data_IF_911296902355
#
_entry.id   IF_911296902355
#
_cell.length_a   1.000
_cell.length_b   1.000
_cell.length_c   1.000
_cell.angle_alpha   90.00
_cell.angle_beta   90.00
_cell.angle_gamma   90.00
#
_symmetry.space_group_name_H-M   'P 1'
#
loop_
_entity.id
_entity.type
_entity.pdbx_description
1 polymer ?
#
# COMPACT_ATOMS: atom_id res chain seq x y z
N UNK A 1 -6.32 6.67 -7.88
CA UNK A 1 -6.98 6.10 -6.94
C UNK A 1 -6.66 5.38 -5.57
N UNK A 2 -6.13 4.13 -6.00
CA UNK A 2 -6.01 3.23 -5.27
C UNK A 2 -4.81 3.43 -3.85
N UNK A 3 -3.59 4.64 -4.70
CA UNK A 3 -2.89 5.19 -3.98
C UNK A 3 -3.55 6.06 -2.30
N UNK A 4 -4.84 6.72 -3.07
CA UNK A 4 -5.39 7.51 -2.34
C UNK A 4 -5.71 6.67 -1.45
N UNK A 5 -6.65 5.70 -1.41
CA UNK A 5 -7.33 4.45 -0.71
C UNK A 5 -6.44 3.99 0.48
N UNK A 6 -5.56 3.78 -0.43
CA UNK A 6 -4.58 2.98 0.91
C UNK A 6 -3.59 3.74 1.97
N UNK A 7 -3.58 5.16 1.34
CA UNK A 7 -3.34 6.07 2.87
C UNK A 7 -4.56 6.42 3.36
N UNK A 8 -5.37 6.38 3.67
CA UNK A 8 -6.33 6.21 4.04
C UNK A 8 -6.84 5.29 4.85
N UNK A 9 -6.44 4.10 4.24
CA UNK A 9 -6.66 2.80 5.30
C UNK A 9 -5.11 2.34 6.02
N UNK A 10 -4.17 2.72 5.96
CA UNK A 10 -3.20 2.54 6.59
C UNK A 10 -3.48 3.72 7.55
N UNK A 11 -4.23 4.83 7.56
CA UNK A 11 -4.37 5.98 8.72
C UNK A 11 -5.65 5.40 9.82
N UNK A 12 -6.33 4.86 8.81
CA UNK A 12 -7.58 4.73 9.53
C UNK A 12 -7.19 3.21 10.64
N UNK A 13 -6.57 2.65 10.05
CA UNK A 13 -6.03 1.51 10.95
C UNK A 13 -4.61 1.22 11.95
N UNK A 14 -4.41 2.23 11.71
CA UNK A 14 -2.57 2.87 12.23
C UNK A 14 -1.56 1.66 12.18
N UNK A 15 -1.97 1.05 10.76
CA UNK A 15 -0.58 0.39 10.30
C UNK A 15 0.33 1.81 9.49
N UNK A 16 0.61 2.32 10.13
CA UNK A 16 1.89 3.52 9.54
C UNK A 16 3.23 3.12 10.25
N UNK A 17 3.29 2.11 10.67
CA UNK A 17 4.49 0.96 11.75
C UNK A 17 4.13 0.11 10.18
N UNK A 18 4.84 -0.50 9.18
CA UNK A 18 5.16 -1.48 8.31
C UNK A 18 6.47 -1.69 8.57
N UNK A 19 6.62 -2.59 9.82
CA UNK A 19 7.42 -2.94 10.26
C UNK A 19 7.65 -4.40 9.21
N UNK A 20 8.90 -4.51 8.67
CA UNK A 20 9.67 -5.39 8.21
C UNK A 20 10.72 -5.10 9.02
N UNK A 21 10.56 -6.19 10.37
CA UNK A 21 11.66 -6.18 11.32
C UNK A 21 13.17 -6.59 10.53
N UNK A 22 13.14 -6.67 9.20
CA UNK A 22 14.77 -7.14 8.69
C UNK A 22 15.24 -5.86 8.45
N UNK A 23 14.39 -4.73 8.02
CA UNK A 23 15.30 -2.93 7.92
C UNK A 23 14.62 -2.04 8.68
N UNK A 24 15.06 -1.17 9.68
CA UNK A 24 14.79 -0.06 10.17
C UNK A 24 14.00 0.91 9.35
N UNK A 25 13.13 0.59 8.64
CA UNK A 25 12.57 2.02 8.13
C UNK A 25 11.98 3.18 9.01
N UNK A 26 13.08 3.72 9.43
CA UNK A 26 12.88 4.83 10.85
C UNK A 26 12.10 6.09 9.98
N UNK A 27 11.39 6.37 9.03
CA UNK A 27 10.94 7.66 8.42
C UNK A 27 9.67 7.93 7.75
N UNK A 28 8.99 6.48 8.02
CA UNK A 28 7.60 6.59 6.78
C UNK A 28 6.46 7.41 7.26
N UNK A 29 6.27 7.65 8.54
CA UNK A 29 5.44 8.50 8.76
C UNK A 29 5.25 9.63 10.15
N UNK A 30 5.16 10.91 9.79
CA UNK A 30 5.32 11.97 10.59
C UNK A 30 4.41 11.98 11.96
N UNK A 31 3.15 10.55 11.95
CA UNK A 31 1.96 11.29 12.81
C UNK A 31 2.44 10.44 13.92
N UNK A 32 1.31 9.93 15.24
CA UNK A 32 1.45 8.92 15.91
C UNK A 32 0.03 8.32 15.25
N UNK A 33 -0.70 6.81 15.95
CA UNK A 33 -1.31 6.19 15.23
C UNK A 33 -2.50 7.16 15.35
N UNK A 34 -2.82 7.64 16.76
CA UNK A 34 -4.10 8.04 17.37
C UNK A 34 -4.21 9.31 16.27
N UNK A 35 -3.13 10.12 16.39
CA UNK A 35 -3.16 11.52 15.37
C UNK A 35 -3.92 10.80 13.39
N UNK A 36 -2.93 9.30 13.16
CA UNK A 36 -3.77 9.23 11.82
C UNK A 36 -5.06 9.20 11.73
N UNK A 37 -5.82 8.56 13.19
CA UNK A 37 -7.15 8.77 13.35
C UNK A 37 -8.01 9.60 12.97
N UNK A 38 -7.70 10.69 13.86
CA UNK A 38 -8.08 11.92 14.12
C UNK A 38 -7.92 13.01 12.46
N UNK A 39 -7.56 12.36 11.76
CA UNK A 39 -7.30 13.00 10.47
C UNK A 39 -8.50 12.57 9.94
N UNK A 40 -8.40 11.02 9.41
CA UNK A 40 -9.76 10.60 9.31
C UNK A 40 -10.56 11.26 9.81
N UNK A 41 -10.92 11.04 10.94
CA UNK A 41 -12.25 11.01 11.65
C UNK A 41 -12.58 12.49 11.09
N UNK A 42 -11.71 13.43 11.05
CA UNK A 42 -12.12 14.71 10.41
C UNK A 42 -12.57 14.98 9.05
N UNK A 43 -12.61 14.18 7.97
CA UNK A 43 -12.41 14.00 6.62
C UNK A 43 -13.69 14.51 6.53
N UNK A 44 -14.07 15.15 5.12
CA UNK A 44 -15.29 15.49 4.97
C UNK A 44 -15.94 14.19 4.25
N UNK A 45 -15.18 13.41 3.54
CA UNK A 45 -15.90 12.11 2.68
C UNK A 45 -15.06 10.79 3.36
N UNK A 46 -15.08 10.84 4.35
CA UNK A 46 -14.15 9.96 5.17
C UNK A 46 -15.29 8.49 5.06
N UNK A 47 -16.49 8.71 4.73
CA UNK A 47 -17.44 7.23 4.32
C UNK A 47 -17.72 6.75 3.42
N UNK A 48 -16.75 7.79 2.17
CA UNK A 48 -16.40 7.01 0.78
C UNK A 48 -15.36 6.13 0.45
N UNK A 49 -14.41 6.31 1.56
CA UNK A 49 -12.93 5.83 1.38
C UNK A 49 -13.41 4.01 1.68
N UNK A 50 -14.31 3.46 2.58
CA UNK A 50 -14.50 2.53 3.28
C UNK A 50 -14.68 1.27 1.94
N UNK A 51 -16.13 2.45 0.94
CA UNK A 51 -16.38 1.32 0.04
C UNK A 51 -15.43 1.68 -0.94
N UNK A 52 -14.81 2.49 -1.29
CA UNK A 52 -13.44 2.64 -2.55
C UNK A 52 -12.46 1.24 -1.88
N UNK A 53 -12.24 1.09 -0.49
CA UNK A 53 -11.57 0.01 -0.14
C UNK A 53 -12.30 -1.21 -0.63
N UNK A 54 -13.34 -0.86 -0.41
CA UNK A 54 -14.60 -2.55 -0.46
C UNK A 54 -14.10 -2.72 -1.85
N UNK A 55 -14.10 -2.26 -2.73
CA UNK A 55 -13.98 -2.81 -4.38
C UNK A 55 -12.00 -3.23 -4.78
N UNK A 56 -11.71 -2.60 -3.98
CA UNK A 56 -10.17 -2.86 -4.10
C UNK A 56 -9.58 -4.27 -3.70
N UNK A 57 -10.26 -4.57 -2.02
CA UNK A 57 -9.59 -5.74 -1.35
C UNK A 57 -10.82 -6.56 -1.19
N UNK A 58 -12.10 -6.33 -1.70
CA UNK A 58 -13.37 -6.82 -1.06
C UNK A 58 -13.70 -6.13 -0.03
N UNK A 59 -15.39 -6.39 0.64
CA UNK A 59 -15.58 -6.01 2.21
C UNK A 59 -15.13 -6.81 3.22
N UNK A 60 -14.29 -6.23 4.14
CA UNK A 60 -14.47 -6.62 5.38
C UNK A 60 -15.47 -7.29 5.94
N UNK A 61 -15.68 -8.70 6.43
CA UNK A 61 -16.69 -9.20 6.77
C UNK A 61 -15.60 -9.59 8.39
N UNK A 62 -16.91 -9.67 9.54
CA UNK A 62 -16.19 -9.74 10.67
C UNK A 62 -17.06 -11.23 10.82
N UNK A 63 -16.01 -12.29 11.32
CA UNK A 63 -17.07 -13.44 11.54
C UNK A 63 -16.58 -14.06 12.89
N UNK A 64 -17.61 -15.36 13.70
CA UNK A 64 -16.80 -16.06 14.22
C UNK A 64 -15.74 -17.05 13.91
N UNK A 65 -15.14 -17.93 14.74
CA UNK A 65 -13.94 -19.33 14.51
C UNK A 65 -14.89 -20.21 13.30
N UNK A 66 -16.69 -20.34 13.44
CA UNK A 66 -17.46 -20.82 12.62
C UNK A 66 -17.50 -20.51 11.37
N UNK A 67 -16.97 -19.00 10.86
CA UNK A 67 -17.61 -18.38 9.82
C UNK A 67 -19.19 -17.95 10.02
N UNK A 68 -19.67 -17.37 10.76
CA UNK A 68 -20.92 -16.86 11.22
C UNK A 68 -20.70 -15.13 11.35
N UNK A 69 -21.61 -14.64 10.56
CA UNK A 69 -21.31 -13.06 10.65
C UNK A 69 -21.51 -12.68 12.33
N UNK A 70 -20.68 -11.58 12.43
CA UNK A 70 -20.66 -11.00 13.87
C UNK A 70 -20.95 -9.62 13.87
N UNK A 71 -21.26 -8.99 14.72
CA UNK A 71 -21.38 -7.44 14.97
C UNK A 71 -19.90 -6.74 14.64
N UNK A 72 -19.65 -5.71 14.79
CA UNK A 72 -18.39 -5.01 15.16
C UNK A 72 -17.73 -4.88 16.07
N UNK A 73 -18.51 -5.28 17.29
CA UNK A 73 -17.61 -6.34 18.70
C UNK A 73 -16.72 -7.63 18.62
N UNK A 74 -17.30 -7.94 17.13
CA UNK A 74 -16.63 -9.30 16.80
C UNK A 74 -16.94 -10.08 17.69
N UNK A 75 -17.97 -10.45 18.92
CA UNK A 75 -18.39 -11.27 19.76
C UNK A 75 -19.71 -11.51 19.12
N UNK A 76 -20.87 -10.45 19.02
CA UNK A 76 -22.02 -10.70 18.51
C UNK A 76 -22.32 -11.49 17.94
N UNK A 77 -23.09 -12.85 17.44
CA UNK A 77 -23.61 -12.69 16.53
C UNK A 77 -24.56 -12.68 15.71
N UNK A 78 -24.76 -12.18 14.28
CA UNK A 78 -25.96 -11.42 13.76
C UNK A 78 -27.36 -12.72 13.57
N UNK A 79 -28.29 -11.70 13.62
CA UNK A 79 -29.32 -12.15 14.00
C UNK A 79 -29.89 -11.48 12.29
N UNK A 80 -30.85 -12.52 11.43
CA UNK A 80 -30.66 -13.83 11.38
C UNK A 80 -29.49 -14.79 11.44
N UNK A 81 -29.08 -15.94 11.86
CA UNK A 81 -27.38 -16.46 12.26
C UNK A 81 -27.74 -17.30 10.72
N UNK A 82 -26.71 -16.69 9.76
CA UNK A 82 -26.02 -16.93 8.79
C UNK A 82 -24.48 -17.37 8.67
N UNK A 83 -23.39 -17.99 7.81
CA UNK A 83 -22.89 -17.89 7.20
C UNK A 83 -22.20 -17.25 6.04
N UNK A 84 -20.87 -16.45 5.95
CA UNK A 84 -20.73 -15.62 5.38
C UNK A 84 -20.69 -16.03 4.03
N UNK A 85 -20.09 -17.08 3.59
CA UNK A 85 -20.11 -17.86 2.73
C UNK A 85 -21.15 -18.33 1.96
N UNK A 86 -22.33 -18.31 2.65
CA UNK A 86 -24.06 -18.70 2.28
C UNK A 86 -24.67 -17.18 1.93
N UNK A 87 -24.35 -16.27 2.20
CA UNK A 87 -24.69 -14.83 2.13
C UNK A 87 -23.58 -13.66 0.73
N UNK A 88 -22.42 -13.71 0.75
CA UNK A 88 -21.71 -13.44 -0.23
C UNK A 88 -20.87 -14.46 -0.60
N UNK A 89 -19.97 -13.64 -1.87
CA UNK A 89 -19.17 -14.45 -2.68
C UNK A 89 -17.79 -13.71 -1.68
N UNK A 90 -17.17 -14.68 -1.59
CA UNK A 90 -15.70 -14.72 -0.56
C UNK A 90 -14.56 -15.54 -2.13
N UNK A 91 -13.59 -14.34 -1.43
CA UNK A 91 -12.48 -14.35 -2.51
C UNK A 91 -11.25 -13.67 -2.05
N UNK A 92 -11.36 -12.55 -1.35
CA UNK A 92 -9.98 -11.77 -0.64
C UNK A 92 -9.72 -12.15 0.15
N UNK A 93 -9.12 -13.13 0.54
CA UNK A 93 -8.68 -14.31 2.01
C UNK A 93 -9.78 -14.03 2.94
N UNK A 94 -8.96 -14.54 3.90
CA UNK A 94 -9.25 -14.01 5.49
C UNK A 94 -7.68 -14.00 6.63
N UNK A 95 -8.70 -13.12 7.36
CA UNK A 95 -7.22 -13.22 8.86
C UNK A 95 -8.08 -13.19 10.24
N UNK A 96 -7.14 -12.47 11.01
CA UNK A 96 -7.74 -12.17 12.25
C UNK A 96 -7.03 -10.78 12.56
N UNK A 97 -7.82 -9.70 13.48
CA UNK A 97 -7.38 -8.62 14.19
C UNK A 97 -7.91 -8.79 15.51
N UNK A 98 -7.19 -7.86 16.76
CA UNK A 98 -7.50 -7.96 17.50
C UNK A 98 -8.92 -8.19 18.63
N UNK A 99 -9.90 -8.17 17.53
CA UNK A 99 -11.57 -8.18 17.08
C UNK A 99 -11.94 -9.49 17.35
N UNK A 100 -11.54 -10.02 16.16
CA UNK A 100 -11.91 -11.27 15.63
C UNK A 100 -11.94 -11.75 14.50
N UNK A 101 -11.93 -12.61 14.18
CA UNK A 101 -11.93 -13.60 12.84
C UNK A 101 -12.45 -12.25 11.62
N UNK A 102 -11.76 -12.04 10.45
CA UNK A 102 -12.79 -12.12 9.32
C UNK A 102 -12.34 -12.55 7.81
N UNK A 103 -13.42 -12.26 7.11
CA UNK A 103 -13.01 -12.52 5.72
C UNK A 103 -13.45 -11.96 5.10
N UNK A 104 -12.58 -11.86 3.54
CA UNK A 104 -13.49 -10.75 2.60
C UNK A 104 -13.88 -11.31 1.25
N UNK A 105 -15.18 -10.55 0.92
CA UNK A 105 -15.65 -10.55 -0.20
C UNK A 105 -15.05 -10.43 -1.76
N UNK A 106 -15.39 -11.07 -2.65
CA UNK A 106 -14.55 -10.64 -3.96
C UNK A 106 -14.39 -9.20 -3.75
N UNK A 107 -13.24 -8.99 -4.93
CA UNK A 107 -12.86 -7.75 -5.26
C UNK A 107 -14.08 -7.50 -6.20
N UNK A 108 -13.87 -5.81 -6.67
CA UNK A 108 -15.03 -5.17 -7.64
C UNK A 108 -14.22 -4.30 -8.08
N UNK A 109 -12.87 -4.78 -9.54
CA UNK A 109 -12.47 -3.88 -9.98
C UNK A 109 -13.08 -3.16 -11.25
N UNK A 110 -14.30 -3.66 -11.86
CA UNK A 110 -14.81 -2.93 -12.81
C UNK A 110 -15.75 -1.61 -11.66
N UNK A 111 -16.15 -1.77 -10.65
CA UNK A 111 -16.95 -0.69 -10.04
C UNK A 111 -15.91 0.27 -9.21
N UNK A 112 -14.86 -0.08 -9.00
CA UNK A 112 -13.32 0.80 -8.32
C UNK A 112 -13.00 1.94 -10.05
N UNK A 113 -12.91 1.20 -10.68
CA UNK A 113 -12.65 1.84 -12.30
C UNK A 113 -13.44 2.91 -12.22
N UNK A 114 -14.61 2.75 -12.24
CA UNK A 114 -15.54 3.55 -12.65
C UNK A 114 -15.96 4.62 -11.64
N UNK A 115 -15.70 4.17 -10.36
CA UNK A 115 -15.94 5.41 -9.34
C UNK A 115 -14.10 5.92 -8.72
N UNK A 116 -13.38 5.23 -9.52
CA UNK A 116 -12.15 5.86 -9.52
C UNK A 116 -12.15 7.02 -10.38
N UNK A 117 -12.78 6.70 -11.81
CA UNK A 117 -12.56 7.60 -12.80
C UNK A 117 -13.82 8.81 -12.47
N UNK A 118 -14.90 8.50 -11.52
CA UNK A 118 -15.96 10.05 -10.72
C UNK A 118 -14.89 10.47 -10.05
N UNK A 119 -13.80 10.27 -9.38
CA UNK A 119 -12.99 11.04 -8.09
C UNK A 119 -11.57 11.30 -9.01
N UNK A 120 -11.07 10.63 -9.65
CA UNK A 120 -9.73 11.36 -10.07
C UNK A 120 -10.11 11.85 -11.87
N UNK A 121 -10.29 12.47 -12.22
CA UNK A 121 -10.91 13.33 -13.29
C UNK A 121 -9.79 13.51 -14.16
N UNK A 122 -8.42 13.97 -13.70
CA UNK A 122 -6.85 13.92 -14.63
C UNK A 122 -5.78 13.38 -13.43
N UNK A 123 -5.03 12.35 -13.87
CA UNK A 123 -3.48 12.43 -13.78
C UNK A 123 -2.48 12.35 -14.67
N UNK A 124 -1.05 12.71 -14.15
CA UNK A 124 -0.08 12.54 -15.10
C UNK A 124 0.96 12.12 -13.77
N UNK A 125 1.99 11.56 -14.38
CA UNK A 125 3.18 11.54 -13.84
C UNK A 125 4.50 11.27 -14.29
N UNK A 126 5.39 12.22 -13.85
CA UNK A 126 6.50 12.24 -14.48
C UNK A 126 7.66 11.00 -14.59
N UNK A 127 8.58 10.97 -15.45
CA UNK A 127 9.22 10.22 -16.01
C UNK A 127 10.51 10.31 -13.99
N UNK A 128 10.82 8.66 -14.50
CA UNK A 128 11.39 8.52 -13.12
C UNK A 128 12.60 9.07 -12.48
N UNK A 129 13.33 9.44 -11.72
CA UNK A 129 14.50 10.22 -11.38
C UNK A 129 15.08 9.40 -10.17
N UNK A 130 16.26 9.93 -9.89
CA UNK A 130 17.11 9.10 -8.74
C UNK A 130 17.05 7.52 -9.02
N UNK A 131 16.96 7.42 -10.20
CA UNK A 131 17.52 5.83 -10.81
C UNK A 131 18.67 5.46 -10.28
N UNK A 132 19.71 4.35 -9.60
CA UNK A 132 20.65 4.51 -9.30
C UNK A 132 21.43 4.17 -10.85
N UNK A 133 22.83 4.09 -10.82
CA UNK A 133 23.87 3.97 -12.11
C UNK A 133 23.95 2.60 -11.87
N UNK A 134 24.42 1.33 -12.94
CA UNK A 134 24.26 0.64 -12.47
C UNK A 134 26.16 0.41 -12.00
N UNK A 135 26.96 1.76 -12.19
CA UNK A 135 28.28 1.44 -11.17
C UNK A 135 27.66 1.34 -9.85
N UNK A 136 27.09 2.35 -9.47
CA UNK A 136 26.57 2.23 -8.11
C UNK A 136 26.08 0.88 -7.08
N UNK A 137 25.42 0.02 -8.23
CA UNK A 137 24.97 -1.24 -7.75
C UNK A 137 25.94 -2.55 -7.70
N UNK A 138 27.08 -2.13 -8.80
CA UNK A 138 28.38 -2.79 -8.72
C UNK A 138 29.03 -2.55 -7.36
N UNK A 139 29.05 -1.84 -6.88
CA UNK A 139 29.85 -1.26 -5.13
C UNK A 139 28.95 -2.25 -4.16
N UNK A 140 28.56 -2.98 -4.60
CA UNK A 140 27.26 -3.73 -3.28
C UNK A 140 28.39 -4.93 -2.84
N UNK A 141 28.47 -5.13 -1.78
CA UNK A 141 29.04 -6.37 -1.53
C UNK A 141 27.97 -7.06 -0.57
N UNK A 142 27.68 -8.19 -1.21
CA UNK A 142 26.86 -9.06 0.11
C UNK A 142 27.20 -10.69 -0.09
N UNK A 143 27.49 -10.87 1.13
CA UNK A 143 27.84 -12.20 1.88
C UNK A 143 27.34 -13.32 1.47
N UNK A 144 25.73 -12.84 1.87
CA UNK A 144 24.90 -14.00 1.49
C UNK A 144 24.16 -13.90 0.43
N UNK A 145 24.56 -13.12 -0.93
CA UNK A 145 24.47 -13.42 -2.24
C UNK A 145 25.79 -12.85 -3.08
N UNK A 146 26.98 -13.71 -3.35
CA UNK A 146 28.13 -13.18 -3.92
C UNK A 146 27.58 -13.34 -5.83
N UNK A 147 28.16 -12.50 -5.88
CA UNK A 147 28.13 -12.29 -7.82
C UNK A 147 28.29 -13.73 -8.44
N UNK A 148 27.30 -13.81 -9.24
CA UNK A 148 27.30 -15.21 -10.06
C UNK A 148 28.23 -15.36 -11.15
N UNK A 149 28.97 -16.58 -11.61
CA UNK A 149 30.20 -16.93 -12.34
C UNK A 149 29.47 -16.00 -13.53
N UNK A 150 30.62 -14.89 -14.24
CA UNK A 150 29.83 -14.63 -15.37
C UNK A 150 29.34 -13.23 -15.32
N UNK A 151 28.75 -12.92 -13.98
CA UNK A 151 28.58 -11.30 -13.86
C UNK A 151 29.77 -10.45 -13.67
N UNK A 152 30.14 -9.26 -14.66
CA UNK A 152 30.96 -8.88 -14.79
C UNK A 152 31.12 -7.50 -13.79
N UNK A 153 31.01 -7.78 -12.56
CA UNK A 153 31.41 -6.70 -11.48
C UNK A 153 32.28 -5.50 -11.59
N UNK A 154 33.70 -5.48 -12.31
CA UNK A 154 34.46 -4.76 -13.00
C UNK A 154 33.45 -4.13 -14.25
N UNK A 155 33.38 -4.83 -15.26
CA UNK A 155 32.57 -4.03 -15.98
C UNK A 155 31.49 -3.16 -15.60
N UNK A 156 30.24 -3.55 -15.00
CA UNK A 156 29.14 -3.00 -14.56
C UNK A 156 29.96 -1.65 -14.33
N UNK A 157 30.60 -1.77 -12.97
CA UNK A 157 31.34 -0.46 -12.43
C UNK A 157 32.09 0.64 -13.56
N UNK A 158 32.14 0.37 -14.58
CA UNK A 158 32.33 1.12 -15.78
C UNK A 158 30.84 1.85 -16.48
N UNK A 159 29.49 1.21 -16.20
CA UNK A 159 28.43 1.20 -16.53
C UNK A 159 28.07 3.03 -16.22
N UNK A 160 27.43 4.06 -16.82
CA UNK A 160 27.00 5.19 -16.45
C UNK A 160 25.44 5.15 -16.93
N UNK A 161 24.94 4.30 -17.28
CA UNK A 161 23.34 4.29 -17.61
C UNK A 161 22.88 3.83 -16.49
N UNK A 162 21.21 4.00 -16.27
CA UNK A 162 20.53 3.85 -15.39
C UNK A 162 20.46 2.29 -14.76
N UNK A 163 20.54 1.74 -13.96
CA UNK A 163 20.32 0.73 -13.60
C UNK A 163 18.58 0.21 -13.69
N UNK A 164 18.51 -0.82 -13.94
CA UNK A 164 17.42 -1.67 -14.28
C UNK A 164 16.62 -2.22 -12.62
N UNK A 165 15.63 -0.83 -12.54
CA UNK A 165 14.96 -1.29 -11.55
C UNK A 165 14.17 -2.71 -11.20
N UNK A 166 13.92 -3.30 -11.73
CA UNK A 166 13.85 -4.92 -11.63
C UNK A 166 14.69 -5.24 -11.39
N UNK A 167 15.80 -5.56 -11.44
CA UNK A 167 17.04 -6.19 -11.05
C UNK A 167 17.16 -6.37 -9.03
N UNK A 168 17.30 -7.84 -8.90
CA UNK A 168 17.13 -7.70 -7.50
C UNK A 168 18.10 -6.81 -6.37
N UNK A 169 19.52 -6.53 -7.11
CA UNK A 169 21.07 -6.15 -6.28
C UNK A 169 20.17 -4.62 -5.96
N UNK A 170 19.62 -4.33 -7.52
CA UNK A 170 19.12 -2.56 -7.54
C UNK A 170 18.24 -2.59 -6.36
N UNK A 171 17.15 -3.82 -6.04
CA UNK A 171 16.62 -3.43 -4.65
C UNK A 171 17.25 -3.29 -3.30
N UNK A 172 18.61 -4.24 -3.34
CA UNK A 172 19.61 -4.25 -2.24
C UNK A 172 20.43 -2.89 -1.69
N UNK A 173 20.75 -2.85 -3.04
CA UNK A 173 20.73 -1.09 -2.89
C UNK A 173 19.62 0.08 -2.53
N UNK A 174 18.52 -0.07 -2.68
CA UNK A 174 17.46 0.82 -2.44
C UNK A 174 17.46 0.61 -1.13
N UNK A 175 17.48 -0.58 -0.47
CA UNK A 175 17.35 -0.72 1.01
C UNK A 175 18.45 0.00 1.83
N UNK A 176 19.71 0.21 1.19
CA UNK A 176 20.23 1.03 2.45
C UNK A 176 20.50 2.53 2.07
N UNK A 177 19.55 3.22 0.60
CA UNK A 177 20.10 3.99 0.12
C UNK A 177 19.30 5.25 1.22
N UNK A 178 19.41 6.38 1.57
CA UNK A 178 18.66 7.39 1.99
C UNK A 178 16.81 7.23 1.40
N UNK A 179 16.32 7.98 2.01
CA UNK A 179 15.36 8.28 1.16
C UNK A 179 14.96 9.24 -0.16
N UNK A 180 15.69 10.21 -0.09
CA UNK A 180 15.24 11.79 -0.71
C UNK A 180 16.89 11.34 -1.99
N UNK A 181 17.26 9.92 -1.90
CA UNK A 181 17.93 9.27 -2.58
C UNK A 181 17.61 8.42 -3.60
N UNK A 182 16.34 7.56 -3.72
CA UNK A 182 15.66 6.54 -3.97
C UNK A 182 14.99 7.30 -5.13
N UNK A 183 14.76 5.99 -5.94
CA UNK A 183 14.37 6.58 -7.24
C UNK A 183 12.19 6.82 -7.13
N UNK A 184 11.91 7.61 -7.60
CA UNK A 184 10.67 8.70 -7.42
C UNK A 184 10.18 8.62 -8.68
N UNK A 185 8.74 8.78 -8.59
CA UNK A 185 8.13 9.73 -9.63
C UNK A 185 6.99 10.89 -9.53
N UNK A 186 7.10 11.93 -9.31
CA UNK A 186 6.10 13.31 -9.55
C UNK A 186 4.74 12.56 -9.78
N UNK A 187 3.49 12.82 -9.35
CA UNK A 187 2.25 12.44 -9.23
C UNK A 187 1.40 13.63 -9.22
N UNK A 188 0.59 14.25 -10.62
CA UNK A 188 -0.10 15.12 -10.27
C UNK A 188 -1.37 14.87 -10.71
N UNK A 189 -2.20 15.16 -9.82
CA UNK A 189 -3.43 14.43 -9.89
C UNK A 189 -4.84 15.57 -9.82
N UNK A 190 -6.19 15.50 -10.53
CA UNK A 190 -7.25 16.68 -10.43
C UNK A 190 -7.98 15.43 -9.89
N UNK A 191 -8.85 15.94 -8.77
CA UNK A 191 -9.94 15.22 -7.91
C UNK A 191 -11.19 16.19 -8.61
N UNK A 192 -12.24 15.63 -7.97
CA UNK A 192 -13.87 16.08 -8.17
C UNK A 192 -14.28 17.13 -7.08
N UNK A 193 -13.42 16.71 -6.04
CA UNK A 193 -13.53 17.20 -5.19
C UNK A 193 -12.69 17.48 -3.87
N UNK A 194 -11.97 18.71 -3.72
CA UNK A 194 -10.73 18.48 -2.70
C UNK A 194 -10.24 17.59 -1.55
N UNK A 195 -11.78 17.58 -0.54
CA UNK A 195 -11.98 16.31 0.40
C UNK A 195 -11.43 14.87 0.27
N UNK A 196 -11.10 14.79 -1.30
CA UNK A 196 -10.32 13.20 -1.44
C UNK A 196 -8.96 13.34 -0.78
N UNK A 197 -8.51 14.19 -0.48
CA UNK A 197 -6.84 14.91 -0.41
C UNK A 197 -6.84 15.21 0.82
N UNK A 198 -7.40 14.72 1.88
CA UNK A 198 -7.30 15.77 3.14
C UNK A 198 -6.69 15.34 4.20
N UNK A 199 -7.01 13.94 3.70
CA UNK A 199 -5.62 12.92 4.19
C UNK A 199 -4.19 13.00 3.75
N UNK A 200 -4.14 13.53 3.16
CA UNK A 200 -2.24 14.20 2.61
C UNK A 200 -2.27 14.88 2.64
N UNK A 201 -1.31 15.41 3.82
CA UNK A 201 -0.62 16.27 4.34
C UNK A 201 0.86 16.57 4.10
N UNK A 202 1.17 16.91 3.93
CA UNK A 202 2.29 17.72 4.00
C UNK A 202 3.64 16.61 4.59
N UNK A 203 4.46 16.29 4.06
CA UNK A 203 5.61 15.19 4.35
C UNK A 203 5.35 13.80 4.63
N UNK A 204 3.83 13.67 4.61
CA UNK A 204 3.00 12.04 4.49
C UNK A 204 4.05 11.05 3.59
N UNK A 205 4.66 10.06 4.20
CA UNK A 205 5.14 9.34 3.45
C UNK A 205 4.49 7.95 3.78
N UNK A 206 4.81 6.60 3.04
CA UNK A 206 3.84 5.34 2.97
C UNK A 206 4.74 3.95 1.71
N UNK A 207 4.94 3.25 2.58
CA UNK A 207 4.86 1.76 1.75
C UNK A 207 3.60 2.04 1.23
N UNK A 208 3.36 1.67 0.02
CA UNK A 208 1.97 0.96 -0.84
C UNK A 208 2.53 -0.86 -1.38
N UNK A 209 1.39 -1.35 -0.94
CA UNK A 209 1.40 -2.50 -1.84
C UNK A 209 1.15 -2.46 -3.38
N UNK A 210 1.18 -1.17 -3.65
CA UNK A 210 0.54 -0.84 -5.44
C UNK A 210 1.94 -0.49 -5.69
N UNK A 211 1.89 -1.01 -6.83
CA UNK A 211 3.54 -1.13 -7.40
C UNK A 211 3.47 0.39 -8.50
N UNK A 212 2.26 1.10 -8.62
CA UNK A 212 2.21 2.35 -9.73
C UNK A 212 1.84 1.36 -10.62
N UNK A 213 1.80 0.03 -11.25
CA UNK A 213 0.97 -0.56 -12.31
C UNK A 213 -0.15 -0.88 -12.02
N UNK A 214 -0.82 -0.10 -13.41
CA UNK A 214 -2.38 -0.26 -13.25
C UNK A 214 -2.85 -0.83 -14.40
#
# INVERSE_FOLDING_TARGET
>A
MALLVDAWFLLANGYLHNDDDRVPRGDRYPFSEERGKEIVAGMRLKDEFPELYGFIFGKKLRVNAAGYLVADDGRTVLEPRRQAKDVYELGGGSGHDEISHYVFTVRNAEAFSRRAADVVTTYHSSPVRNVPLWSEVATLEDEDHPWEPGESREEMATWEDPADLEYWRVWRLLENRPFEKRPYVDITVTVSHPAYLEHLTDGMRWSTAHTGHV
#
